data_IF_440234896420
#
_entry.id   IF_440234896420
#
_cell.length_a   1.000
_cell.length_b   1.000
_cell.length_c   1.000
_cell.angle_alpha   90.00
_cell.angle_beta   90.00
_cell.angle_gamma   90.00
#
_symmetry.space_group_name_H-M   'P 1'
#
loop_
_entity.id
_entity.type
_entity.pdbx_description
1 polymer ?
#
# COMPACT_ATOMS: atom_id res chain seq x y z
N UNK A 1 8.53 6.89 -19.28
CA UNK A 1 7.20 7.00 -18.95
C UNK A 1 6.65 7.98 -19.37
N UNK A 2 5.54 8.27 -20.34
CA UNK A 2 4.73 8.87 -21.13
C UNK A 2 3.72 9.37 -20.19
N UNK A 3 3.42 10.41 -19.99
CA UNK A 3 2.19 10.85 -18.84
C UNK A 3 1.65 11.46 -20.38
N UNK A 4 0.29 10.32 -20.36
CA UNK A 4 -0.74 11.20 -21.60
C UNK A 4 -1.68 11.80 -20.79
N UNK A 5 -2.19 13.19 -21.40
CA UNK A 5 -3.04 13.90 -20.95
C UNK A 5 -4.34 14.63 -21.67
N UNK A 6 -5.30 14.33 -21.22
CA UNK A 6 -6.72 15.25 -21.75
C UNK A 6 -7.23 16.56 -21.65
N UNK A 7 -8.49 17.04 -22.17
CA UNK A 7 -8.91 17.95 -21.60
C UNK A 7 -10.20 17.61 -20.65
N UNK A 8 -10.79 18.38 -19.77
CA UNK A 8 -11.86 17.92 -19.22
C UNK A 8 -13.25 17.96 -20.30
N UNK A 9 -13.10 18.30 -21.55
CA UNK A 9 -13.61 18.92 -22.43
C UNK A 9 -13.97 16.88 -23.42
N UNK A 10 -12.73 16.53 -23.05
CA UNK A 10 -12.04 15.36 -24.10
C UNK A 10 -12.63 14.48 -23.00
N UNK A 11 -12.54 13.99 -21.99
CA UNK A 11 -12.89 13.15 -20.78
C UNK A 11 -14.42 13.15 -21.03
N UNK A 12 -15.21 14.42 -20.96
CA UNK A 12 -16.46 14.50 -21.00
C UNK A 12 -16.88 13.96 -22.19
N UNK A 13 -16.61 14.00 -22.94
CA UNK A 13 -17.10 13.32 -24.16
C UNK A 13 -16.88 11.91 -24.93
N UNK A 14 -15.54 11.60 -24.22
CA UNK A 14 -14.88 10.29 -24.40
C UNK A 14 -14.70 9.47 -22.96
N UNK A 15 -15.13 9.30 -22.08
CA UNK A 15 -14.56 8.32 -20.56
C UNK A 15 -13.72 7.64 -21.26
N UNK A 16 -14.38 6.53 -22.01
CA UNK A 16 -14.07 5.28 -22.84
C UNK A 16 -11.91 5.31 -23.18
N UNK A 17 -11.88 6.35 -23.75
CA UNK A 17 -10.88 6.58 -24.22
C UNK A 17 -10.02 6.80 -23.08
N UNK A 18 -10.22 7.86 -22.15
CA UNK A 18 -8.96 8.17 -20.86
C UNK A 18 -9.14 6.65 -20.62
N UNK A 19 -9.91 5.84 -20.28
CA UNK A 19 -9.90 4.58 -19.44
C UNK A 19 -8.85 3.68 -20.18
N UNK A 20 -8.96 3.63 -21.76
CA UNK A 20 -8.02 2.90 -22.46
C UNK A 20 -6.46 3.57 -22.51
N UNK A 21 -5.98 4.63 -22.15
CA UNK A 21 -4.87 5.43 -21.83
C UNK A 21 -4.35 5.22 -20.64
N UNK A 22 -5.44 4.86 -19.71
CA UNK A 22 -4.67 4.11 -18.43
C UNK A 22 -3.83 2.88 -18.24
N UNK A 23 -4.34 2.06 -19.47
CA UNK A 23 -3.55 0.72 -19.02
C UNK A 23 -2.30 1.14 -19.33
N UNK A 24 -1.55 2.22 -20.06
CA UNK A 24 -0.15 2.77 -20.31
C UNK A 24 0.01 3.31 -19.18
N UNK A 25 -0.39 3.59 -18.02
CA UNK A 25 0.25 4.24 -17.24
C UNK A 25 -1.13 5.76 -16.43
N UNK A 26 -0.50 6.41 -16.02
CA UNK A 26 -1.36 7.43 -15.41
C UNK A 26 -1.52 8.87 -16.49
N UNK A 27 -3.01 9.16 -16.28
CA UNK A 27 -3.78 9.97 -17.15
C UNK A 27 -4.14 11.21 -16.56
N UNK A 28 -3.41 12.37 -16.68
CA UNK A 28 -4.19 13.73 -16.68
C UNK A 28 -5.21 14.45 -17.37
N UNK A 29 -6.02 14.77 -16.24
CA UNK A 29 -7.04 15.56 -16.93
C UNK A 29 -7.11 17.43 -16.58
N UNK A 30 -6.94 17.88 -17.97
CA UNK A 30 -6.65 19.90 -17.76
C UNK A 30 -8.09 20.31 -17.32
N UNK A 31 -7.92 20.89 -16.40
CA UNK A 31 -8.89 22.56 -16.68
C UNK A 31 -8.19 23.58 -17.16
N UNK A 32 -8.45 24.45 -18.12
CA UNK A 32 -7.81 25.80 -18.35
C UNK A 32 -6.38 25.89 -18.68
N UNK A 33 -5.87 24.03 -19.08
CA UNK A 33 -4.25 23.88 -19.54
C UNK A 33 -3.82 23.45 -18.13
N UNK A 34 -4.01 23.48 -16.90
CA UNK A 34 -3.83 22.75 -15.59
C UNK A 34 -4.26 21.41 -15.25
N UNK A 35 -3.36 20.77 -15.00
CA UNK A 35 -3.94 19.51 -14.33
C UNK A 35 -4.65 19.29 -13.49
N UNK A 36 -5.40 18.57 -13.04
CA UNK A 36 -6.52 19.21 -12.13
C UNK A 36 -7.12 17.29 -11.56
N UNK A 37 -6.99 16.49 -12.22
CA UNK A 37 -7.40 15.19 -11.34
C UNK A 37 -6.39 14.60 -12.64
N UNK A 38 -5.90 13.21 -12.12
CA UNK A 38 -5.30 12.35 -12.16
C UNK A 38 -6.18 10.67 -12.04
N UNK A 39 -6.52 10.17 -13.59
CA UNK A 39 -6.69 9.40 -13.62
C UNK A 39 -5.89 8.01 -13.75
N UNK A 40 -6.42 6.59 -12.76
CA UNK A 40 -5.36 5.71 -12.90
C UNK A 40 -6.17 4.25 -13.14
N UNK A 41 -5.59 3.40 -13.59
CA UNK A 41 -5.92 1.99 -13.70
C UNK A 41 -5.98 1.24 -12.01
N UNK A 42 -7.31 0.50 -12.22
CA UNK A 42 -7.26 0.21 -10.56
C UNK A 42 -6.48 -0.49 -9.67
N UNK A 43 -5.57 -1.36 -10.22
CA UNK A 43 -4.54 -2.14 -10.14
C UNK A 43 -3.32 -0.86 -9.59
N UNK A 44 -3.27 0.11 -10.51
CA UNK A 44 -2.26 1.23 -10.45
C UNK A 44 -2.25 1.99 -9.06
N UNK A 45 -3.55 2.32 -8.69
CA UNK A 45 -4.31 2.73 -7.34
C UNK A 45 -3.84 2.18 -6.27
N UNK A 46 -4.02 0.47 -6.09
CA UNK A 46 -4.07 -0.21 -5.57
C UNK A 46 -2.52 -0.63 -4.49
N UNK A 47 -1.86 -0.05 -5.92
CA UNK A 47 -0.25 -0.64 -5.86
C UNK A 47 0.13 0.82 -4.93
N UNK A 48 -0.13 1.73 -5.58
CA UNK A 48 0.20 3.26 -5.29
C UNK A 48 -0.09 3.33 -3.39
N UNK A 49 -1.29 3.08 -3.10
CA UNK A 49 -1.87 3.31 -1.89
C UNK A 49 -1.31 1.96 -1.08
N UNK A 50 -0.58 1.21 -1.52
CA UNK A 50 0.18 -0.21 -0.75
C UNK A 50 -1.46 -1.00 0.02
N UNK A 51 -2.24 -1.15 -0.59
CA UNK A 51 -3.40 -2.40 -1.19
C UNK A 51 -3.59 -3.09 -2.27
N UNK A 52 -2.36 -3.70 -2.67
CA UNK A 52 -1.88 -4.80 -3.52
C UNK A 52 -2.37 -5.91 -1.89
N UNK A 53 -2.98 -6.90 -2.45
CA UNK A 53 -2.95 -8.33 -1.25
C UNK A 53 -1.38 -8.36 -1.07
N UNK A 54 -1.68 -7.78 -0.28
CA UNK A 54 0.10 -7.95 1.07
C UNK A 54 -0.74 -9.03 2.39
N UNK A 55 0.19 -9.93 1.12
CA UNK A 55 0.12 -11.37 1.86
C UNK A 55 0.50 -11.51 3.47
N UNK A 56 -0.50 -11.73 4.27
CA UNK A 56 -0.58 -11.07 5.80
C UNK A 56 0.94 -11.64 6.58
N UNK A 57 1.05 -10.83 7.10
CA UNK A 57 2.07 -11.68 7.58
C UNK A 57 2.32 -13.00 8.12
N UNK A 58 1.25 -13.48 8.20
CA UNK A 58 0.91 -14.74 8.38
C UNK A 58 1.11 -15.88 6.90
N UNK A 59 0.75 -15.15 6.08
CA UNK A 59 0.59 -16.39 4.54
C UNK A 59 1.99 -15.98 4.04
N UNK A 60 2.76 -14.81 4.61
CA UNK A 60 4.14 -14.78 4.11
C UNK A 60 4.93 -15.74 5.06
N UNK A 61 4.71 -15.91 5.63
CA UNK A 61 5.70 -16.94 7.06
C UNK A 61 4.86 -17.99 6.69
N UNK A 62 3.68 -18.35 6.80
CA UNK A 62 3.15 -20.27 6.03
C UNK A 62 3.83 -20.26 4.68
N UNK A 63 4.44 -19.27 3.67
CA UNK A 63 4.90 -19.78 2.62
C UNK A 63 6.93 -20.11 2.93
N UNK A 64 6.94 -19.55 3.74
CA UNK A 64 8.32 -19.94 3.77
C UNK A 64 8.69 -22.04 4.01
N UNK A 65 9.68 -22.40 3.98
CA UNK A 65 9.80 -23.72 4.11
C UNK A 65 10.09 -23.97 5.48
N UNK A 66 9.97 -25.11 6.41
CA UNK A 66 10.32 -25.24 7.59
C UNK A 66 11.20 -25.76 7.87
N UNK A 67 11.75 -25.23 8.44
CA UNK A 67 13.45 -25.39 8.74
C UNK A 67 13.45 -25.39 10.42
N UNK A 68 13.23 -27.29 10.27
CA UNK A 68 13.73 -28.16 12.16
C UNK A 68 14.81 -27.30 12.31
N UNK A 69 15.44 -27.23 13.66
CA UNK A 69 16.25 -27.19 14.57
C UNK A 69 17.23 -25.79 14.20
N UNK A 70 16.26 -24.78 14.03
CA UNK A 70 17.03 -23.94 14.16
C UNK A 70 17.16 -23.61 15.77
N UNK A 71 18.18 -23.42 16.81
CA UNK A 71 18.40 -22.98 17.95
C UNK A 71 19.13 -20.72 17.57
N UNK A 72 17.71 -20.64 18.40
CA UNK A 72 17.93 -18.75 18.43
C UNK A 72 18.36 -18.91 19.93
N UNK A 73 19.39 -18.59 19.77
CA UNK A 73 20.79 -17.97 20.82
C UNK A 73 19.70 -16.99 21.38
N UNK A 74 18.81 -16.49 22.47
CA UNK A 74 18.67 -15.11 22.67
C UNK A 74 19.28 -14.78 23.62
N UNK A 75 19.49 -13.45 23.82
CA UNK A 75 20.47 -13.01 24.72
C UNK A 75 20.13 -13.12 26.03
N UNK A 76 21.14 -13.15 26.91
CA UNK A 76 20.04 -13.14 28.25
C UNK A 76 19.72 -11.56 29.02
N UNK A 77 18.68 -11.96 29.02
CA UNK A 77 17.36 -11.08 29.59
C UNK A 77 18.39 -9.79 30.90
N UNK A 78 18.86 -8.83 30.78
CA UNK A 78 18.86 -8.31 32.06
C UNK A 78 17.59 -8.08 32.51
N UNK A 79 16.94 -8.27 33.62
CA UNK A 79 16.08 -7.99 34.05
C UNK A 79 16.17 -6.61 34.96
N UNK A 80 15.96 -5.44 34.62
CA UNK A 80 15.87 -4.22 34.92
C UNK A 80 14.69 -3.61 35.61
N UNK A 81 14.39 -4.57 36.41
CA UNK A 81 13.34 -4.59 37.53
C UNK A 81 11.98 -4.23 36.90
N UNK A 82 11.79 -3.94 35.48
CA UNK A 82 10.30 -3.37 34.65
C UNK A 82 9.90 -4.53 33.69
N UNK A 83 11.08 -5.72 34.28
CA UNK A 83 10.39 -7.46 33.24
C UNK A 83 9.69 -8.23 34.05
N UNK A 84 9.48 -7.97 35.52
CA UNK A 84 8.66 -8.58 36.28
C UNK A 84 7.27 -7.49 36.59
N UNK A 85 7.29 -6.55 35.74
CA UNK A 85 5.85 -5.35 36.18
C UNK A 85 5.11 -6.56 34.92
N UNK A 86 3.73 -7.03 35.61
CA UNK A 86 2.45 -7.21 34.59
C UNK A 86 2.45 -5.90 33.86
N UNK A 87 2.27 -5.80 32.69
CA UNK A 87 2.14 -4.57 31.77
C UNK A 87 0.30 -4.29 32.45
N UNK A 88 0.09 -2.87 32.82
CA UNK A 88 -1.41 -2.78 32.97
C UNK A 88 -1.48 -2.46 31.88
N UNK A 89 -2.76 -3.04 31.22
CA UNK A 89 -3.56 -2.93 29.79
C UNK A 89 -4.61 -2.38 30.41
N UNK A 90 -5.12 -1.62 31.73
CA UNK A 90 -6.03 -1.40 31.83
C UNK A 90 -5.89 0.51 32.25
N UNK A 91 -5.33 1.25 31.48
CA UNK A 91 -6.01 2.43 31.41
C UNK A 91 -6.99 2.23 30.09
N UNK A 92 -7.65 2.08 30.04
CA UNK A 92 -8.70 2.93 29.16
C UNK A 92 -9.57 3.96 30.01
N UNK A 93 -8.41 4.95 29.89
CA UNK A 93 -8.47 6.58 30.18
C UNK A 93 -8.36 7.22 28.51
N UNK A 94 -9.43 7.31 27.40
CA UNK A 94 -9.62 8.50 26.71
C UNK A 94 -9.02 9.04 25.94
#
# INVERSE_FOLDING_TARGET
MAITTFSSRTFARDAGAVKRATANGPVFITDRGKPSLAVLDIEDYFSLVGQRDERSLLEAMMALPATPDIELELPDRTLDGSADRIPDFLDETA
#
